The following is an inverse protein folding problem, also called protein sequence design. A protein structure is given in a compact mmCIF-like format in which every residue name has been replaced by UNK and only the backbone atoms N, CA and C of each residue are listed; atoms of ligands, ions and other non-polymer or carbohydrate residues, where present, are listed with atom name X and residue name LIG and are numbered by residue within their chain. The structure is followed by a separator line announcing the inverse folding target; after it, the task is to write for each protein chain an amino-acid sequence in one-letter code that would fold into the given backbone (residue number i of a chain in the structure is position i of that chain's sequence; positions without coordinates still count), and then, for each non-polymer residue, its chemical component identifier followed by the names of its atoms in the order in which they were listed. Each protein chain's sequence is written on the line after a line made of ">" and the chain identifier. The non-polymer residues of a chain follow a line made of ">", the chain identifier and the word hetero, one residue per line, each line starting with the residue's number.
data_IF_763016312636
#
_entry.id   IF_763016312636
#
_cell.length_a   1.000
_cell.length_b   1.000
_cell.length_c   1.000
_cell.angle_alpha   90.00
_cell.angle_beta   90.00
_cell.angle_gamma   90.00
#
_symmetry.space_group_name_H-M   'P 1'
#
loop_
_entity.id
_entity.type
_entity.pdbx_description
1 polymer ?
#
# COMPACT_ATOMS: atom_id res chain seq x y z
N UNK A 1 -4.90 49.67 -5.07
CA UNK A 1 -3.96 48.83 -4.48
C UNK A 1 -3.96 47.87 -3.38
N UNK A 2 -4.42 46.78 -3.79
CA UNK A 2 -4.39 45.75 -2.35
C UNK A 2 -3.35 45.55 -1.60
N UNK A 3 -2.85 45.25 -0.72
CA UNK A 3 -1.70 45.70 0.16
C UNK A 3 -0.98 43.98 0.05
N UNK A 4 0.19 44.19 -0.23
CA UNK A 4 0.91 43.00 -0.63
C UNK A 4 1.33 42.56 0.72
N UNK A 5 0.54 41.98 1.77
CA UNK A 5 1.36 41.36 3.51
C UNK A 5 1.21 39.51 3.04
N UNK A 6 1.41 39.02 2.24
CA UNK A 6 2.00 37.54 2.20
C UNK A 6 3.90 38.22 2.63
N UNK A 7 3.42 38.04 3.94
CA UNK A 7 4.74 37.98 4.60
C UNK A 7 5.60 36.45 4.18
N UNK A 8 6.64 36.45 3.06
CA UNK A 8 7.06 35.15 2.88
C UNK A 8 8.21 34.72 3.82
N UNK A 9 7.20 34.01 5.00
CA UNK A 9 8.10 32.90 5.78
C UNK A 9 8.12 32.04 4.57
N UNK A 10 9.70 31.64 4.67
CA UNK A 10 10.11 30.74 3.64
C UNK A 10 9.53 29.65 4.00
N UNK A 11 8.92 28.59 2.86
CA UNK A 11 8.31 27.35 2.92
C UNK A 11 9.20 27.02 2.67
N UNK A 12 9.77 26.66 4.09
CA UNK A 12 10.96 25.28 4.19
C UNK A 12 9.90 23.85 3.80
N UNK A 13 10.60 23.50 2.95
CA UNK A 13 10.14 22.24 2.09
C UNK A 13 10.57 20.68 2.90
N UNK A 14 9.81 20.42 3.47
CA UNK A 14 10.05 19.25 4.17
C UNK A 14 10.06 17.96 3.51
N UNK A 15 10.79 16.88 3.72
CA UNK A 15 11.02 16.09 3.04
C UNK A 15 9.82 14.51 3.81
N UNK A 16 8.96 14.08 3.42
CA UNK A 16 8.38 13.10 4.38
C UNK A 16 8.99 11.63 3.53
N UNK A 17 9.00 10.79 4.20
CA UNK A 17 9.96 9.40 3.94
C UNK A 17 8.99 8.33 4.92
N UNK A 18 7.92 7.77 3.99
CA UNK A 18 7.59 6.68 4.32
C UNK A 18 8.29 5.13 3.94
N UNK A 19 8.88 4.26 5.05
CA UNK A 19 10.01 3.61 4.98
C UNK A 19 9.67 1.95 4.48
N UNK A 20 7.77 2.16 5.10
CA UNK A 20 7.38 0.73 4.97
C UNK A 20 7.14 0.60 3.15
N UNK A 21 6.57 1.46 2.37
CA UNK A 21 6.22 1.47 1.05
C UNK A 21 7.93 1.75 0.43
N UNK A 22 8.74 2.54 1.00
CA UNK A 22 10.17 3.11 0.37
C UNK A 22 9.82 4.40 -0.21
N UNK A 23 9.03 4.99 -0.26
CA UNK A 23 8.40 6.47 -0.75
C UNK A 23 8.65 7.90 0.13
N UNK A 24 9.07 8.37 -0.76
CA UNK A 24 10.04 9.64 -0.12
C UNK A 24 9.32 10.81 -1.09
N UNK A 25 8.61 11.84 -0.48
CA UNK A 25 8.08 12.93 -0.95
C UNK A 25 8.34 14.44 -0.49
N UNK A 26 8.20 15.30 -0.94
CA UNK A 26 8.56 16.40 -0.21
C UNK A 26 6.63 17.62 -0.13
N UNK A 27 6.58 18.08 0.97
CA UNK A 27 5.78 19.00 1.52
C UNK A 27 5.69 19.89 2.17
N UNK A 28 5.06 21.11 2.32
CA UNK A 28 5.31 21.91 2.90
C UNK A 28 4.04 21.97 3.96
N UNK A 29 4.56 23.35 4.86
CA UNK A 29 3.44 23.07 6.07
C UNK A 29 2.39 24.11 5.49
N UNK A 30 1.37 23.43 6.48
CA UNK A 30 0.31 24.07 5.96
C UNK A 30 -0.60 24.53 7.30
N UNK A 31 -0.83 24.20 8.33
CA UNK A 31 -1.77 25.00 9.16
C UNK A 31 -0.58 25.00 10.17
N UNK A 32 -0.18 25.88 11.25
CA UNK A 32 0.33 25.83 12.62
C UNK A 32 -0.60 26.34 13.95
N UNK A 33 -1.29 25.52 14.86
CA UNK A 33 -1.57 26.31 16.52
C UNK A 33 -0.29 26.72 17.34
N UNK A 34 0.05 27.26 17.63
CA UNK A 34 0.55 28.08 19.15
C UNK A 34 -0.09 27.78 20.25
N UNK A 35 0.42 26.86 21.37
CA UNK A 35 -0.54 26.71 22.10
C UNK A 35 0.35 26.78 23.14
N UNK A 36 0.24 26.44 24.80
CA UNK A 36 0.99 26.71 26.03
C UNK A 36 1.75 25.45 25.77
N UNK A 37 1.95 24.64 25.20
CA UNK A 37 2.54 23.26 25.10
C UNK A 37 3.21 23.12 23.72
N UNK A 38 3.67 24.45 23.43
CA UNK A 38 4.61 24.59 22.00
C UNK A 38 4.02 24.59 20.71
N UNK A 39 4.29 24.67 19.72
CA UNK A 39 3.97 24.93 18.38
C UNK A 39 3.43 23.42 17.56
N UNK A 40 1.92 23.26 17.24
CA UNK A 40 1.71 22.22 16.59
C UNK A 40 1.14 22.21 15.40
N UNK A 41 1.97 21.61 14.12
CA UNK A 41 1.61 21.70 12.65
C UNK A 41 0.89 20.62 12.12
N UNK A 42 0.61 20.52 11.13
CA UNK A 42 0.36 20.18 9.62
C UNK A 42 0.62 20.31 8.55
N UNK A 43 0.94 19.62 7.79
CA UNK A 43 1.22 19.39 6.27
C UNK A 43 0.19 20.34 5.16
N UNK A 44 0.80 20.75 4.22
CA UNK A 44 -0.59 21.21 3.25
C UNK A 44 -0.64 20.10 2.59
N UNK A 45 -2.10 20.38 1.83
CA UNK A 45 -2.80 19.40 1.08
C UNK A 45 -1.69 18.62 0.31
N UNK A 46 -1.66 17.93 -0.61
CA UNK A 46 -2.70 16.68 -0.28
C UNK A 46 -2.40 15.73 1.12
N UNK A 47 -1.49 16.35 1.99
CA UNK A 47 -0.92 15.64 3.14
C UNK A 47 -1.57 16.53 4.44
N UNK A 48 -2.70 16.98 4.53
CA UNK A 48 -3.39 17.88 5.66
C UNK A 48 -2.97 16.73 6.77
N UNK A 49 -3.30 15.64 6.47
CA UNK A 49 -4.09 14.64 7.33
C UNK A 49 -2.72 14.28 8.02
N UNK A 50 -1.55 14.61 7.70
CA UNK A 50 0.13 14.29 8.60
C UNK A 50 0.03 15.68 9.53
N UNK A 51 -0.81 15.53 10.90
CA UNK A 51 -0.92 15.76 11.58
C UNK A 51 -1.71 16.13 12.81
N UNK A 52 -1.64 16.46 14.47
CA UNK A 52 -0.67 17.50 14.28
C UNK A 52 0.81 16.94 14.99
N UNK A 53 1.61 17.11 14.58
CA UNK A 53 3.09 17.02 15.06
C UNK A 53 3.54 18.00 15.73
N UNK A 54 4.68 17.66 16.50
CA UNK A 54 5.23 19.10 17.28
C UNK A 54 6.44 19.47 16.50
N UNK A 55 5.97 20.61 15.78
CA UNK A 55 6.81 22.10 15.09
C UNK A 55 8.22 22.01 15.82
N UNK A 56 8.25 22.46 17.53
CA UNK A 56 9.50 22.67 18.21
C UNK A 56 10.19 21.60 18.10
N UNK A 57 10.28 20.79 18.03
CA UNK A 57 11.02 19.05 18.02
C UNK A 57 11.30 18.97 16.43
N UNK A 58 10.77 19.07 15.70
CA UNK A 58 10.74 18.73 13.93
C UNK A 58 11.96 20.40 13.85
N UNK A 59 11.85 20.73 13.72
CA UNK A 59 12.96 22.00 13.80
C UNK A 59 14.09 21.99 14.62
N UNK A 60 14.23 21.70 16.13
CA UNK A 60 15.45 20.86 16.64
C UNK A 60 15.91 19.86 16.30
N UNK A 61 15.45 18.88 15.75
CA UNK A 61 15.81 17.68 15.91
C UNK A 61 16.24 17.39 14.26
N UNK A 62 15.55 18.34 13.60
CA UNK A 62 15.74 18.29 11.75
C UNK A 62 14.87 16.73 11.78
N UNK A 63 14.01 15.97 12.21
CA UNK A 63 12.89 15.10 11.83
C UNK A 63 12.17 15.11 13.01
N UNK A 64 10.89 14.57 13.04
CA UNK A 64 10.23 14.03 14.08
C UNK A 64 9.31 12.69 13.01
N UNK A 65 8.64 11.47 13.68
CA UNK A 65 7.95 10.65 13.34
C UNK A 65 6.47 10.81 14.02
N UNK A 66 5.81 10.54 12.51
CA UNK A 66 4.19 10.42 12.87
C UNK A 66 3.63 9.48 12.14
N UNK A 67 3.07 8.54 12.88
CA UNK A 67 2.48 7.36 12.26
C UNK A 67 3.35 6.45 11.70
N UNK A 68 3.19 5.66 10.22
CA UNK A 68 4.33 5.05 9.49
C UNK A 68 5.19 5.96 8.78
N UNK A 69 5.35 7.08 9.30
CA UNK A 69 5.97 8.50 8.30
C UNK A 69 7.06 9.16 8.87
N UNK A 70 8.19 9.49 8.67
CA UNK A 70 9.16 10.47 9.16
C UNK A 70 8.98 11.47 7.96
N UNK A 71 9.09 13.18 9.15
CA UNK A 71 8.94 14.10 8.31
C UNK A 71 10.71 14.76 8.48
N UNK A 72 11.12 15.55 8.15
CA UNK A 72 12.37 15.40 8.06
C UNK A 72 12.75 17.02 7.33
N UNK A 73 13.65 17.83 7.59
CA UNK A 73 14.51 18.38 6.87
C UNK A 73 15.02 18.11 5.67
N UNK A 74 15.54 18.74 4.69
CA UNK A 74 16.36 18.44 3.58
C UNK A 74 17.50 18.02 3.93
N UNK A 75 18.43 18.26 4.87
CA UNK A 75 19.69 18.74 5.17
C UNK A 75 19.77 17.01 5.84
N UNK A 76 18.48 17.03 6.96
CA UNK A 76 18.71 15.73 7.30
C UNK A 76 18.23 14.02 7.07
N UNK A 77 17.40 14.30 5.80
CA UNK A 77 17.45 13.43 4.30
C UNK A 77 18.66 13.25 4.30
N UNK A 78 19.20 13.90 3.69
CA UNK A 78 20.38 14.08 2.70
C UNK A 78 21.60 13.10 4.06
N UNK A 79 21.58 13.30 5.22
CA UNK A 79 22.48 12.95 5.78
C UNK A 79 21.72 11.49 6.46
N UNK A 80 20.44 10.81 6.39
CA UNK A 80 19.70 9.87 6.77
C UNK A 80 19.53 8.66 5.44
N UNK A 81 19.70 9.30 4.09
CA UNK A 81 18.48 8.57 3.25
C UNK A 81 19.18 6.99 2.85
N UNK A 82 20.41 6.98 3.27
CA UNK A 82 21.51 5.31 2.81
C UNK A 82 20.97 4.56 3.89
N UNK A 83 20.80 4.98 4.55
CA UNK A 83 20.54 4.16 6.37
C UNK A 83 19.14 3.43 5.99
N UNK A 84 18.10 4.71 5.81
CA UNK A 84 16.62 4.68 5.89
C UNK A 84 16.42 3.66 4.65
N UNK A 85 16.49 4.07 3.44
CA UNK A 85 16.47 3.22 2.72
C UNK A 85 16.76 1.45 2.42
N UNK A 86 18.08 1.46 3.17
CA UNK A 86 18.31 -0.03 3.56
C UNK A 86 17.67 -0.92 4.32
N UNK A 87 17.49 -0.10 5.29
CA UNK A 87 16.00 -0.47 6.74
C UNK A 87 15.11 -0.61 5.91
N UNK A 88 14.34 -0.08 5.25
CA UNK A 88 13.09 0.10 3.87
C UNK A 88 13.33 -1.65 3.24
N UNK A 89 14.42 -1.14 2.40
CA UNK A 89 14.36 -2.83 1.78
C UNK A 89 14.63 -3.81 2.58
N UNK A 90 14.82 -3.84 3.46
CA UNK A 90 15.03 -5.13 4.86
C UNK A 90 13.54 -5.39 5.16
N UNK A 91 12.45 -4.38 5.68
CA UNK A 91 11.35 -4.61 5.73
C UNK A 91 10.24 -4.75 4.38
N UNK A 92 10.77 -4.16 3.32
CA UNK A 92 9.56 -5.02 2.28
C UNK A 92 10.34 -6.48 2.16
N UNK A 93 11.24 -6.71 1.71
CA UNK A 93 12.12 -8.00 1.76
C UNK A 93 11.73 -8.97 2.73
N UNK A 94 11.65 -8.98 4.26
CA UNK A 94 11.15 -9.49 5.39
C UNK A 94 9.62 -9.84 4.89
N UNK A 95 8.40 -8.43 4.38
CA UNK A 95 7.32 -8.78 4.07
C UNK A 95 6.70 -9.45 2.93
N UNK A 96 7.77 -9.10 2.07
CA UNK A 96 7.59 -10.27 0.92
C UNK A 96 7.71 -11.47 0.97
N UNK A 97 8.78 -12.05 2.35
CA UNK A 97 8.76 -13.14 2.26
C UNK A 97 7.79 -14.29 3.25
N UNK A 98 7.39 -13.67 4.10
CA UNK A 98 6.03 -13.83 5.31
C UNK A 98 5.00 -13.73 3.66
N UNK A 99 4.57 -12.69 2.76
CA UNK A 99 3.37 -12.98 1.72
C UNK A 99 3.99 -14.66 0.72
N UNK A 100 5.30 -14.51 0.67
CA UNK A 100 5.11 -15.96 0.00
C UNK A 100 5.36 -17.52 0.79
N UNK A 101 5.75 -16.61 1.69
CA UNK A 101 5.69 -18.23 2.64
C UNK A 101 4.32 -18.81 3.16
N UNK A 102 3.49 -17.52 3.03
CA UNK A 102 2.29 -17.45 3.00
C UNK A 102 1.20 -18.38 2.30
N UNK A 103 1.07 -17.48 0.84
CA UNK A 103 1.07 -18.39 -0.61
C UNK A 103 1.56 -19.35 -0.27
N UNK A 104 2.91 -20.42 -0.14
CA UNK A 104 3.28 -21.60 -0.41
C UNK A 104 2.57 -22.39 0.61
N UNK A 105 2.05 -21.97 1.74
CA UNK A 105 1.16 -22.53 2.30
C UNK A 105 0.36 -23.12 2.48
N UNK A 106 -0.72 -21.60 1.57
CA UNK A 106 -1.92 -22.17 1.07
C UNK A 106 -1.47 -23.13 -0.26
N UNK A 107 -0.45 -23.04 -1.35
CA UNK A 107 -0.30 -23.72 -2.29
C UNK A 107 -0.09 -25.53 -1.64
N UNK A 108 0.64 -25.51 -0.67
CA UNK A 108 1.01 -26.78 -0.30
C UNK A 108 -0.07 -27.43 0.25
N UNK A 109 -1.23 -27.14 0.66
CA UNK A 109 -2.15 -27.33 1.24
C UNK A 109 -3.11 -28.14 0.10
N UNK A 110 -2.74 -27.75 -1.21
CA UNK A 110 -3.48 -28.44 -2.06
C UNK A 110 -2.48 -29.85 -2.86
N UNK A 111 -1.63 -29.85 -2.68
CA UNK A 111 -0.39 -30.74 -3.22
C UNK A 111 -0.59 -32.09 -2.18
N UNK A 112 -1.47 -31.94 -0.77
CA UNK A 112 -1.38 -33.32 -0.29
C UNK A 112 -2.46 -33.74 -0.24
N UNK A 113 -3.67 -33.48 -1.09
CA UNK A 113 -4.60 -33.88 -1.61
C UNK A 113 -5.03 -34.53 -2.79
N UNK A 114 -4.61 -36.15 -2.91
CA UNK A 114 -4.22 -36.84 -4.21
C UNK A 114 -5.57 -36.74 -4.75
N UNK A 115 -5.50 -36.02 -5.73
CA UNK A 115 -6.45 -35.74 -6.91
C UNK A 115 -7.26 -36.98 -7.26
N UNK A 116 -8.36 -37.58 -7.16
CA UNK A 116 -9.49 -38.42 -7.23
C UNK A 116 -10.01 -38.22 -8.53
N UNK A 117 -10.06 -38.64 -9.55
CA UNK A 117 -10.19 -38.62 -11.25
C UNK A 117 -11.64 -37.43 -10.90
N UNK A 118 -10.80 -36.05 -11.51
CA UNK A 118 -11.67 -34.90 -11.69
C UNK A 118 -12.92 -35.01 -12.57
N UNK A 119 -14.14 -35.06 -12.25
CA UNK A 119 -15.85 -34.28 -13.14
C UNK A 119 -15.51 -33.33 -13.49
N UNK A 120 -15.42 -33.06 -14.64
CA UNK A 120 -15.80 -31.69 -15.21
C UNK A 120 -16.46 -30.67 -14.39
N UNK A 121 -15.52 -29.74 -13.60
CA UNK A 121 -16.18 -29.14 -13.13
C UNK A 121 -17.00 -27.80 -13.53
N UNK A 122 -18.46 -27.86 -13.05
CA UNK A 122 -19.45 -26.52 -13.73
C UNK A 122 -18.41 -25.60 -13.57
N UNK A 123 -18.00 -24.88 -14.66
CA UNK A 123 -17.20 -23.92 -15.16
C UNK A 123 -18.15 -22.27 -14.45
N UNK A 124 -19.39 -22.41 -14.62
CA UNK A 124 -19.77 -21.62 -14.18
C UNK A 124 -20.10 -20.44 -13.07
N UNK A 125 -19.97 -21.28 -11.54
CA UNK A 125 -19.59 -20.37 -10.43
C UNK A 125 -18.32 -20.12 -10.85
N UNK A 126 -17.44 -20.08 -11.07
CA UNK A 126 -16.06 -19.64 -11.25
C UNK A 126 -15.77 -18.62 -12.16
N UNK A 127 -16.66 -18.73 -13.12
CA UNK A 127 -16.66 -17.91 -14.21
C UNK A 127 -17.49 -16.29 -13.52
N UNK A 128 -18.74 -16.82 -12.85
CA UNK A 128 -19.73 -15.64 -12.03
C UNK A 128 -18.60 -15.24 -10.89
N UNK A 129 -17.49 -16.10 -10.09
CA UNK A 129 -16.31 -15.48 -8.99
C UNK A 129 -15.59 -14.59 -9.76
N UNK A 130 -15.23 -14.79 -10.73
CA UNK A 130 -14.31 -13.71 -11.58
C UNK A 130 -15.30 -12.53 -12.23
N UNK A 131 -16.48 -12.50 -12.73
CA UNK A 131 -17.31 -11.48 -13.09
C UNK A 131 -17.23 -11.63 -14.64
N UNK A 132 -16.58 -12.71 -14.75
CA UNK A 132 -16.36 -12.96 -16.57
C UNK A 132 -18.04 -13.64 -16.98
N UNK A 133 -18.09 -13.76 -18.35
CA UNK A 133 -19.10 -14.36 -19.01
C UNK A 133 -19.51 -15.65 -18.91
N UNK A 134 -21.25 -15.86 -18.35
CA UNK A 134 -21.18 -17.21 -17.81
C UNK A 134 -21.31 -18.65 -19.25
N UNK A 135 -21.17 -17.94 -20.23
CA UNK A 135 -21.00 -19.09 -21.15
C UNK A 135 -20.10 -18.12 -22.37
N UNK A 136 -19.35 -18.98 -23.14
CA UNK A 136 -18.49 -18.25 -24.19
C UNK A 136 -17.26 -18.80 -24.08
N UNK A 137 -16.56 -18.87 -25.43
CA UNK A 137 -15.49 -18.56 -25.35
C UNK A 137 -14.34 -17.92 -24.53
N UNK A 138 -14.11 -18.74 -23.43
CA UNK A 138 -13.03 -18.11 -22.01
C UNK A 138 -11.47 -18.19 -22.55
N UNK A 139 -10.38 -17.10 -23.06
CA UNK A 139 -9.21 -17.15 -23.25
C UNK A 139 -8.23 -16.84 -21.65
N UNK A 140 -7.31 -17.42 -21.61
CA UNK A 140 -5.92 -17.34 -20.15
C UNK A 140 -5.51 -15.98 -20.37
N UNK A 141 -5.91 -15.20 -20.73
CA UNK A 141 -5.70 -13.48 -20.37
C UNK A 141 -6.56 -13.00 -20.03
N UNK A 142 -8.15 -12.81 -20.14
CA UNK A 142 -9.44 -12.45 -19.40
C UNK A 142 -9.30 -13.10 -18.43
N UNK A 143 -8.65 -14.41 -18.09
CA UNK A 143 -9.39 -15.01 -16.25
C UNK A 143 -8.40 -14.24 -15.64
N UNK A 144 -7.28 -13.92 -16.36
CA UNK A 144 -5.85 -12.89 -15.27
C UNK A 144 -5.92 -11.58 -15.16
N UNK A 145 -7.12 -11.37 -16.13
CA UNK A 145 -7.44 -9.77 -16.31
C UNK A 145 -8.32 -9.24 -15.10
N UNK A 146 -9.18 -10.30 -15.02
CA UNK A 146 -10.41 -10.38 -14.30
C UNK A 146 -9.74 -10.75 -12.65
N UNK A 147 -8.87 -11.64 -12.70
CA UNK A 147 -8.63 -11.94 -11.13
C UNK A 147 -7.38 -10.91 -10.80
N UNK A 148 -6.72 -10.11 -11.36
CA UNK A 148 -5.55 -8.94 -10.92
C UNK A 148 -6.48 -7.89 -10.92
N UNK A 149 -7.62 -7.54 -11.59
CA UNK A 149 -9.19 -6.39 -10.79
C UNK A 149 -9.43 -6.67 -9.52
N UNK A 150 -9.90 -7.98 -9.32
CA UNK A 150 -10.37 -8.65 -8.09
C UNK A 150 -9.50 -8.46 -6.99
N UNK A 151 -8.40 -9.04 -7.07
CA UNK A 151 -7.04 -9.39 -5.95
C UNK A 151 -6.76 -8.07 -5.81
N UNK A 152 -6.78 -6.67 -6.33
CA UNK A 152 -6.86 -5.35 -6.12
C UNK A 152 -7.81 -4.84 -5.07
N UNK A 153 -8.94 -5.70 -5.24
CA UNK A 153 -10.19 -4.64 -4.31
C UNK A 153 -10.60 -6.41 -3.12
N UNK A 154 -9.91 -6.70 -3.38
CA UNK A 154 -10.17 -7.97 -2.44
C UNK A 154 -9.03 -8.18 -1.15
N UNK A 155 -8.09 -7.35 -1.60
CA UNK A 155 -6.87 -7.04 -0.25
C UNK A 155 -7.21 -5.98 1.00
N UNK A 156 -7.15 -6.63 1.75
CA UNK A 156 -7.21 -6.53 3.36
C UNK A 156 -6.28 -5.03 3.69
N UNK A 157 -5.55 -4.57 3.04
CA UNK A 157 -4.98 -3.12 2.82
C UNK A 157 -6.08 -1.71 2.56
N UNK A 158 -7.35 -2.23 1.93
CA UNK A 158 -8.55 -1.46 1.15
C UNK A 158 -9.53 -1.73 1.60
N UNK A 159 -9.77 -2.93 2.94
CA UNK A 159 -10.90 -3.28 3.31
C UNK A 159 -11.63 -4.26 2.39
N UNK A 160 -10.85 -5.22 1.92
CA UNK A 160 -10.89 -6.61 1.22
C UNK A 160 -11.43 -7.73 2.19
N UNK A 161 -12.13 -8.33 1.92
CA UNK A 161 -12.36 -10.01 2.90
C UNK A 161 -11.31 -11.06 1.88
N UNK A 162 -11.05 -11.69 2.94
CA UNK A 162 -9.80 -12.98 2.89
C UNK A 162 -10.51 -13.77 2.65
N UNK A 163 -11.79 -14.04 2.46
CA UNK A 163 -13.03 -15.60 1.99
C UNK A 163 -12.76 -14.72 0.20
N UNK A 164 -12.88 -13.33 0.28
CA UNK A 164 -13.59 -13.48 -0.88
C UNK A 164 -12.14 -13.12 -2.10
N UNK A 165 -11.07 -13.01 -1.26
CA UNK A 165 -9.72 -13.33 -2.22
C UNK A 165 -9.33 -14.57 -2.78
N UNK A 166 -9.53 -15.43 -1.51
CA UNK A 166 -9.44 -17.04 -1.74
C UNK A 166 -10.54 -17.50 -2.70
N UNK A 167 -11.70 -17.41 -2.40
CA UNK A 167 -12.94 -17.32 -3.87
C UNK A 167 -12.70 -17.04 -4.85
N UNK A 168 -11.56 -15.81 -5.22
CA UNK A 168 -11.29 -15.47 -6.40
C UNK A 168 -10.06 -16.15 -7.30
N UNK A 169 -9.23 -16.65 -6.17
CA UNK A 169 -8.07 -17.35 -6.43
C UNK A 169 -8.78 -18.69 -7.11
N UNK A 170 -9.46 -19.47 -6.54
CA UNK A 170 -10.12 -20.84 -6.34
C UNK A 170 -10.71 -20.84 -7.88
N UNK A 171 -11.53 -19.77 -8.19
CA UNK A 171 -11.91 -19.85 -9.59
C UNK A 171 -11.07 -19.57 -10.48
N UNK A 172 -9.73 -18.83 -10.21
CA UNK A 172 -8.94 -18.50 -11.56
C UNK A 172 -8.04 -19.96 -12.08
N UNK A 173 -7.43 -20.66 -10.99
CA UNK A 173 -7.69 -21.93 -11.01
C UNK A 173 -7.99 -22.84 -11.60
N UNK A 174 -9.55 -23.24 -11.36
CA UNK A 174 -10.24 -24.28 -12.32
C UNK A 174 -10.76 -23.59 -13.50
N UNK A 175 -10.62 -22.45 -13.65
CA UNK A 175 -10.76 -21.51 -15.06
C UNK A 175 -9.63 -21.89 -16.04
N UNK A 176 -8.48 -21.87 -15.13
CA UNK A 176 -6.93 -22.15 -16.17
C UNK A 176 -6.69 -23.53 -16.69
N UNK A 177 -7.23 -24.27 -15.46
CA UNK A 177 -7.45 -25.99 -16.01
C UNK A 177 -7.95 -26.20 -16.57
N UNK A 178 -9.04 -26.22 -17.11
CA UNK A 178 -10.13 -26.27 -18.16
C UNK A 178 -9.74 -25.61 -19.40
N UNK A 179 -8.66 -24.38 -19.13
CA UNK A 179 -8.16 -24.09 -20.80
C UNK A 179 -6.90 -24.79 -20.92
N UNK A 180 -6.41 -25.75 -20.30
CA UNK A 180 -5.22 -26.20 -20.69
C UNK A 180 -5.34 -27.57 -21.62
#
# INVERSE_FOLDING_TARGET
>A
MPDNSYAAAGADEWVIWNGEHGLVTTATLGHVEAGPDGRRAWLEEPFDMVGPFDLDELEARGRIAFAACIVMSRQRWQDDQVELRRESLHLRRAAQQRMNEEFARFAGRRQGRQEAPRQPADERPHREALGLPASGRLERRQVNAAFRRLAQKAHPDVGGSHEQFVRITKAREVLLDTLS
#
